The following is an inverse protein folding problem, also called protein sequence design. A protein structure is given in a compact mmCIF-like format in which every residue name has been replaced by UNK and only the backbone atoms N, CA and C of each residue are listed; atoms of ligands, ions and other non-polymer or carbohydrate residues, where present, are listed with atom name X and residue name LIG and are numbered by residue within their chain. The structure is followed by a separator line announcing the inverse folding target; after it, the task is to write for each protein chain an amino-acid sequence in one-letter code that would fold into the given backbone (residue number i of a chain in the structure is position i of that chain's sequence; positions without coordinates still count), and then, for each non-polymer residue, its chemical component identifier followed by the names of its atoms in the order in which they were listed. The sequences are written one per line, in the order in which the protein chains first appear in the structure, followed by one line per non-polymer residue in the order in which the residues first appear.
data_IF_092729961855
#
_entry.id   IF_092729961855
#
_cell.length_a   1.000
_cell.length_b   1.000
_cell.length_c   1.000
_cell.angle_alpha   90.00
_cell.angle_beta   90.00
_cell.angle_gamma   90.00
#
_symmetry.space_group_name_H-M   'P 1'
#
loop_
_entity.id
_entity.type
_entity.pdbx_description
1 polymer ?
#
# COMPACT_ATOMS: atom_id res chain seq x y z
N UNK A 1 -18.64 6.74 -13.76
CA UNK A 1 -17.89 7.74 -12.45
C UNK A 1 -18.12 6.53 -11.37
N UNK A 2 -17.10 7.04 -10.51
CA UNK A 2 -17.34 6.14 -9.10
C UNK A 2 -17.80 6.97 -8.30
N UNK A 3 -17.83 6.56 -6.96
CA UNK A 3 -17.78 7.25 -5.66
C UNK A 3 -16.59 7.36 -4.73
N UNK A 4 -16.33 8.32 -4.30
CA UNK A 4 -15.22 7.72 -3.30
C UNK A 4 -14.92 7.55 -1.59
N UNK A 5 -15.41 5.69 -2.56
CA UNK A 5 -15.60 5.28 -1.40
C UNK A 5 -14.34 3.91 -1.76
N UNK A 6 -13.91 3.37 -0.11
CA UNK A 6 -12.86 2.06 -0.60
C UNK A 6 -13.89 0.85 -0.18
N UNK A 7 -13.41 -0.12 -1.06
CA UNK A 7 -14.45 -1.35 -0.35
C UNK A 7 -13.17 -2.15 -0.24
N UNK A 8 -13.38 -2.62 1.40
CA UNK A 8 -12.30 -3.08 1.96
C UNK A 8 -12.70 -4.31 2.60
N UNK A 9 -11.55 -5.74 2.03
CA UNK A 9 -11.92 -6.87 2.80
C UNK A 9 -10.95 -7.21 3.19
N UNK A 10 -11.62 -7.55 4.46
CA UNK A 10 -11.15 -7.91 6.27
C UNK A 10 -11.16 -9.48 6.40
N UNK A 11 -10.53 -10.12 7.40
CA UNK A 11 -10.37 -11.26 7.36
C UNK A 11 -11.45 -11.46 8.45
N UNK A 12 -12.04 -10.63 9.71
CA UNK A 12 -12.50 -10.51 10.41
C UNK A 12 -13.10 -8.96 10.27
N UNK A 13 -14.04 -8.71 11.36
CA UNK A 13 -14.13 -7.20 11.52
C UNK A 13 -13.27 -6.87 13.13
N UNK A 14 -13.11 -8.02 13.32
CA UNK A 14 -11.75 -7.75 14.79
C UNK A 14 -10.22 -8.17 14.53
N UNK A 15 -10.36 -8.34 13.05
CA UNK A 15 -8.47 -8.55 12.55
C UNK A 15 -7.65 -7.34 12.88
N UNK A 16 -6.82 -7.60 13.70
CA UNK A 16 -5.83 -6.66 14.01
C UNK A 16 -5.66 -5.80 13.41
N UNK A 17 -4.55 -6.44 12.25
CA UNK A 17 -4.37 -5.50 10.83
C UNK A 17 -5.80 -5.00 10.09
N UNK A 18 -6.48 -5.46 10.16
CA UNK A 18 -7.50 -4.90 9.47
C UNK A 18 -8.02 -3.33 10.64
N UNK A 19 -8.31 -3.41 11.65
CA UNK A 19 -8.37 -2.28 12.69
C UNK A 19 -7.63 -1.18 12.74
N UNK A 20 -5.81 -1.79 12.25
CA UNK A 20 -5.20 -0.71 12.03
C UNK A 20 -5.15 -0.24 10.30
N UNK A 21 -5.80 -1.04 9.53
CA UNK A 21 -6.16 -0.27 8.06
C UNK A 21 -7.05 0.91 8.30
N UNK A 22 -8.29 0.08 8.99
CA UNK A 22 -9.46 1.35 9.28
C UNK A 22 -8.92 2.74 9.90
N UNK A 23 -8.00 2.67 11.19
CA UNK A 23 -7.63 3.43 11.76
C UNK A 23 -7.05 4.63 10.45
N UNK A 24 -6.43 4.13 9.82
CA UNK A 24 -5.77 5.23 8.81
C UNK A 24 -6.85 5.76 7.66
N UNK A 25 -7.82 5.08 7.43
CA UNK A 25 -9.14 5.33 6.54
C UNK A 25 -9.73 6.53 7.72
N UNK A 26 -10.00 5.98 8.50
CA UNK A 26 -10.58 7.32 9.45
C UNK A 26 -10.14 8.05 10.09
N UNK A 27 -8.94 8.51 10.45
CA UNK A 27 -8.03 9.43 10.33
C UNK A 27 -7.62 10.22 8.89
N UNK A 28 -8.19 9.60 7.83
CA UNK A 28 -7.72 10.39 6.42
C UNK A 28 -9.23 10.88 6.21
N UNK A 29 -10.21 10.35 7.03
CA UNK A 29 -12.01 10.75 6.32
C UNK A 29 -12.08 9.97 5.48
N UNK A 30 -11.85 8.82 4.99
CA UNK A 30 -11.94 8.49 3.56
C UNK A 30 -13.31 7.24 3.92
N UNK A 31 -14.44 7.50 3.13
CA UNK A 31 -15.63 6.46 3.41
C UNK A 31 -15.51 5.24 2.66
N UNK A 32 -15.57 4.11 3.93
CA UNK A 32 -15.38 3.10 3.03
C UNK A 32 -16.31 1.53 3.22
N UNK A 33 -16.74 0.85 2.64
CA UNK A 33 -17.48 -0.47 2.84
C UNK A 33 -16.49 -1.56 3.57
N UNK A 34 -16.47 -2.09 4.57
CA UNK A 34 -16.04 -3.78 4.78
C UNK A 34 -16.83 -4.81 4.29
N UNK A 35 -16.06 -6.20 3.95
CA UNK A 35 -16.62 -7.00 3.33
C UNK A 35 -15.98 -8.19 4.38
N UNK A 36 -16.26 -9.11 4.61
CA UNK A 36 -15.56 -10.50 5.27
C UNK A 36 -15.65 -11.42 4.52
N UNK A 37 -14.70 -12.35 4.89
CA UNK A 37 -14.58 -13.94 4.30
C UNK A 37 -16.01 -14.85 3.98
N UNK A 38 -16.64 -14.21 5.05
CA UNK A 38 -18.17 -15.56 5.25
C UNK A 38 -18.94 -14.55 3.86
N UNK A 39 -18.96 -12.87 3.61
CA UNK A 39 -19.28 -12.64 2.35
C UNK A 39 -18.79 -12.29 1.26
N UNK A 40 -18.02 -12.30 1.03
CA UNK A 40 -16.79 -12.31 -0.24
C UNK A 40 -15.69 -12.89 -0.39
N UNK A 41 -15.70 -14.58 0.06
CA UNK A 41 -14.24 -14.93 -0.39
C UNK A 41 -15.33 -16.38 -1.16
N UNK A 42 -16.17 -16.98 -0.51
CA UNK A 42 -16.86 -17.66 -0.89
C UNK A 42 -18.32 -18.07 -1.02
N UNK A 43 -19.05 -16.37 -0.75
CA UNK A 43 -20.19 -15.65 -1.29
C UNK A 43 -19.94 -14.82 -2.77
N UNK A 44 -20.96 -14.09 -2.86
CA UNK A 44 -20.85 -13.07 -4.27
C UNK A 44 -20.46 -12.00 -3.93
N UNK A 45 -19.57 -11.32 -4.49
CA UNK A 45 -18.40 -10.40 -4.73
C UNK A 45 -20.34 -9.22 -4.27
N UNK A 46 -20.28 -7.86 -3.46
CA UNK A 46 -21.06 -7.17 -3.10
C UNK A 46 -21.30 -6.34 -4.83
N UNK A 47 -22.59 -5.78 -4.75
CA UNK A 47 -22.99 -5.05 -5.64
C UNK A 47 -21.52 -3.96 -6.09
N UNK A 48 -21.16 -4.08 -7.20
CA UNK A 48 -19.38 -3.20 -7.71
C UNK A 48 -20.53 -1.99 -8.23
N UNK A 49 -21.63 -1.80 -9.17
CA UNK A 49 -22.04 -0.94 -10.01
C UNK A 49 -23.26 -0.70 -9.47
N UNK A 50 -23.93 0.25 -9.57
CA UNK A 50 -25.00 1.20 -9.02
C UNK A 50 -26.04 1.12 -10.27
N UNK A 51 -27.36 1.06 -9.89
CA UNK A 51 -28.59 1.03 -11.13
C UNK A 51 -28.31 1.95 -11.91
N UNK A 52 -27.95 2.85 -12.11
CA UNK A 52 -27.25 4.10 -13.46
C UNK A 52 -26.79 3.57 -13.89
N UNK A 53 -25.28 2.64 -13.71
CA UNK A 53 -24.12 2.15 -13.80
C UNK A 53 -22.91 2.92 -13.70
N UNK A 54 -22.95 3.32 -12.72
CA UNK A 54 -21.70 4.55 -12.18
C UNK A 54 -21.19 3.34 -11.32
N UNK A 55 -19.77 3.23 -10.90
CA UNK A 55 -18.85 2.36 -9.75
C UNK A 55 -19.61 3.02 -8.39
N UNK A 56 -19.51 1.86 -7.78
CA UNK A 56 -19.54 2.50 -6.20
C UNK A 56 -17.96 2.37 -5.46
N UNK A 57 -17.17 2.04 -5.78
CA UNK A 57 -16.01 2.10 -5.19
C UNK A 57 -14.75 3.12 -6.15
N UNK A 58 -14.07 3.40 -5.43
CA UNK A 58 -13.08 3.98 -6.12
C UNK A 58 -11.67 3.56 -5.75
N UNK A 59 -11.24 2.68 -4.70
CA UNK A 59 -10.31 1.67 -4.61
C UNK A 59 -11.03 0.57 -3.98
N UNK A 60 -10.14 -0.54 -3.90
CA UNK A 60 -10.34 -1.83 -3.57
C UNK A 60 -9.23 -2.42 -2.62
N UNK A 61 -9.44 -2.48 -1.28
CA UNK A 61 -7.83 -2.85 -0.01
C UNK A 61 -8.50 -4.32 -0.01
N UNK A 62 -7.14 -5.25 0.58
CA UNK A 62 -7.53 -6.23 0.97
C UNK A 62 -6.25 -6.24 1.81
N UNK A 63 -6.93 -6.50 2.96
CA UNK A 63 -6.21 -7.01 4.65
C UNK A 63 -5.01 -7.91 4.24
N UNK A 64 -4.98 -9.21 3.63
CA UNK A 64 -4.28 -9.89 3.17
C UNK A 64 -4.33 -10.11 1.53
N UNK A 65 -3.63 -10.40 0.89
CA UNK A 65 -3.43 -10.20 -0.52
C UNK A 65 -3.42 -12.03 -0.65
N UNK A 66 -3.29 -12.76 -0.29
CA UNK A 66 -3.89 -13.99 -0.43
C UNK A 66 -5.38 -14.18 -0.31
N UNK A 67 -6.07 -13.40 -0.18
CA UNK A 67 -8.02 -13.59 -0.28
C UNK A 67 -7.82 -13.11 -1.84
N UNK A 68 -7.27 -12.15 -2.04
CA UNK A 68 -7.19 -11.44 -3.57
C UNK A 68 -6.65 -13.06 -4.71
N UNK A 69 -5.53 -13.06 -4.15
CA UNK A 69 -5.15 -14.09 -5.37
C UNK A 69 -5.57 -15.84 -5.30
N UNK A 70 -6.35 -16.04 -4.25
CA UNK A 70 -7.38 -17.68 -3.72
C UNK A 70 -8.55 -17.42 -4.02
N UNK A 71 -9.05 -16.09 -4.81
CA UNK A 71 -10.36 -15.52 -5.27
C UNK A 71 -10.61 -16.72 -6.12
N UNK A 72 -11.84 -17.26 -6.23
CA UNK A 72 -12.54 -18.33 -7.36
C UNK A 72 -12.20 -17.32 -8.56
N UNK A 73 -12.20 -18.03 -9.96
CA UNK A 73 -12.06 -17.60 -11.36
C UNK A 73 -12.80 -16.88 -11.65
N UNK A 74 -14.69 -16.37 -10.92
CA UNK A 74 -15.49 -16.08 -11.66
C UNK A 74 -15.27 -14.26 -10.85
N UNK A 75 -15.32 -14.36 -9.42
CA UNK A 75 -15.37 -13.02 -9.07
C UNK A 75 -14.26 -12.36 -8.90
N UNK A 76 -13.19 -13.14 -9.23
CA UNK A 76 -11.78 -12.75 -9.59
C UNK A 76 -11.99 -12.00 -10.65
N UNK A 77 -12.36 -12.37 -11.97
CA UNK A 77 -13.09 -12.30 -13.28
C UNK A 77 -13.83 -10.91 -12.92
N UNK A 78 -14.79 -10.84 -12.14
CA UNK A 78 -15.38 -10.10 -12.27
C UNK A 78 -14.69 -8.08 -11.45
N UNK A 79 -14.22 -8.65 -10.20
CA UNK A 79 -13.62 -7.71 -9.83
C UNK A 79 -12.16 -7.00 -10.53
N UNK A 80 -11.59 -7.23 -11.38
CA UNK A 80 -10.68 -7.28 -11.80
C UNK A 80 -11.55 -6.70 -13.44
N UNK A 81 -12.51 -6.97 -14.43
CA UNK A 81 -13.39 -6.49 -15.10
C UNK A 81 -13.52 -4.77 -14.67
N UNK A 82 -14.43 -4.66 -13.02
CA UNK A 82 -14.49 -3.59 -12.49
C UNK A 82 -13.34 -3.03 -12.65
N UNK A 83 -12.49 -3.03 -11.87
CA UNK A 83 -11.11 -2.41 -11.99
C UNK A 83 -10.73 -1.93 -13.41
N UNK A 84 -10.91 -2.43 -14.50
CA UNK A 84 -10.80 -2.04 -15.82
C UNK A 84 -11.36 -0.97 -16.37
N UNK A 85 -12.55 -1.22 -16.23
CA UNK A 85 -13.93 -0.50 -17.13
C UNK A 85 -14.31 1.26 -15.90
N UNK A 86 -13.51 0.92 -14.64
CA UNK A 86 -13.88 2.33 -13.83
C UNK A 86 -12.45 2.62 -13.32
N UNK A 87 -11.32 2.11 -13.79
CA UNK A 87 -9.61 2.58 -13.72
C UNK A 87 -9.64 2.32 -12.21
N UNK A 88 -10.42 1.78 -11.44
CA UNK A 88 -9.79 1.49 -10.27
C UNK A 88 -8.73 0.42 -9.61
N UNK A 89 -8.26 0.87 -8.83
CA UNK A 89 -6.94 -0.08 -8.02
C UNK A 89 -7.52 -1.16 -7.36
N UNK A 90 -6.28 -1.64 -6.91
CA UNK A 90 -6.11 -2.83 -5.90
C UNK A 90 -4.81 -2.48 -4.80
N UNK A 91 -5.55 -1.92 -3.34
CA UNK A 91 -4.09 -2.35 -2.55
C UNK A 91 -4.22 -3.25 -1.76
N UNK A 92 -3.22 -4.19 -1.69
CA UNK A 92 -3.04 -5.10 -0.48
C UNK A 92 -1.90 -5.17 0.50
N UNK A 93 -2.14 -5.83 1.35
CA UNK A 93 -1.35 -6.36 2.75
C UNK A 93 -1.07 -7.94 2.66
N UNK A 94 0.19 -8.07 3.49
CA UNK A 94 0.67 -9.57 3.25
C UNK A 94 1.72 -9.71 4.65
N UNK A 95 1.54 -9.89 6.01
CA UNK A 95 1.85 -10.12 6.91
C UNK A 95 2.61 -12.10 6.90
N UNK A 96 3.39 -11.96 7.05
CA UNK A 96 4.20 -13.34 7.49
C UNK A 96 3.04 -13.58 9.00
N UNK A 97 2.76 -15.04 8.69
CA UNK A 97 1.97 -15.49 9.91
C UNK A 97 2.84 -16.29 10.48
N UNK A 98 2.12 -16.60 11.75
CA UNK A 98 2.66 -17.78 12.66
C UNK A 98 3.07 -18.81 12.07
N UNK A 99 4.28 -19.32 11.68
CA UNK A 99 4.48 -20.89 11.12
C UNK A 99 4.81 -20.61 9.29
N UNK A 100 5.39 -19.17 9.05
CA UNK A 100 5.67 -19.24 7.85
C UNK A 100 6.81 -20.15 7.24
N UNK A 101 6.20 -20.76 6.36
CA UNK A 101 7.60 -21.36 5.55
C UNK A 101 8.79 -21.32 4.97
N UNK A 102 9.99 -21.48 5.58
CA UNK A 102 11.28 -20.91 5.12
C UNK A 102 11.65 -21.47 3.77
N UNK A 103 10.68 -20.55 2.80
CA UNK A 103 11.24 -20.55 1.56
C UNK A 103 11.29 -19.37 1.02
N UNK A 104 11.06 -19.72 -0.39
CA UNK A 104 10.36 -18.85 -1.84
C UNK A 104 9.03 -19.78 -2.10
N UNK A 105 8.16 -18.77 -2.33
CA UNK A 105 6.67 -19.38 -2.50
C UNK A 105 6.05 -18.36 -3.54
N UNK A 106 5.79 -18.97 -4.77
CA UNK A 106 4.55 -18.28 -5.97
C UNK A 106 3.41 -17.88 -5.72
N UNK A 107 3.18 -16.70 -5.54
CA UNK A 107 1.41 -15.60 -5.01
C UNK A 107 1.39 -16.37 -6.28
N UNK A 108 0.20 -17.18 -5.70
CA UNK A 108 -0.84 -16.95 -6.74
C UNK A 108 -1.24 -16.36 -8.23
N UNK A 109 -1.38 -16.83 -9.46
CA UNK A 109 -2.05 -16.00 -10.15
C UNK A 109 -0.93 -14.99 -10.30
N UNK A 110 0.41 -14.43 -9.59
CA UNK A 110 1.25 -12.93 -10.28
C UNK A 110 2.55 -13.67 -10.14
N UNK A 111 3.48 -13.20 -11.31
CA UNK A 111 4.76 -13.44 -11.40
C UNK A 111 5.68 -13.04 -10.33
N UNK A 112 5.34 -13.31 -9.10
CA UNK A 112 5.98 -12.66 -7.71
C UNK A 112 6.37 -13.86 -6.68
N UNK A 113 7.08 -13.92 -6.69
CA UNK A 113 8.12 -15.13 -5.23
C UNK A 113 8.28 -14.58 -4.25
N UNK A 114 8.04 -14.83 -2.65
CA UNK A 114 7.45 -14.24 -1.95
C UNK A 114 8.15 -15.18 -1.09
N UNK A 115 9.46 -13.85 0.00
CA UNK A 115 9.52 -14.57 1.17
C UNK A 115 9.06 -14.23 2.44
N UNK A 116 8.58 -15.11 3.37
CA UNK A 116 8.03 -14.75 5.06
C UNK A 116 8.99 -14.67 6.26
N UNK A 117 8.67 -13.88 6.89
CA UNK A 117 9.24 -14.21 8.20
C UNK A 117 11.33 -13.11 7.90
N UNK A 118 10.59 -12.33 7.74
CA UNK A 118 12.08 -11.40 7.50
C UNK A 118 11.88 -10.06 8.66
N UNK A 119 12.89 -10.17 9.18
CA UNK A 119 13.29 -8.54 10.04
C UNK A 119 14.28 -8.04 9.05
N UNK A 120 13.48 -6.58 9.03
CA UNK A 120 14.32 -5.94 8.48
C UNK A 120 15.00 -4.68 8.92
N UNK A 121 15.74 -3.73 8.27
CA UNK A 121 16.33 -2.62 8.68
C UNK A 121 16.36 -1.97 7.04
N UNK A 122 16.49 -0.05 7.61
CA UNK A 122 17.40 0.78 6.52
C UNK A 122 15.95 0.74 5.77
N UNK A 123 15.09 0.94 5.27
CA UNK A 123 14.03 1.21 5.03
C UNK A 123 13.73 2.27 3.67
N UNK A 124 14.15 2.37 2.62
CA UNK A 124 14.21 3.11 1.52
C UNK A 124 13.19 3.83 0.20
N UNK A 125 12.25 4.20 0.23
CA UNK A 125 10.95 4.37 -0.72
C UNK A 125 12.29 5.01 -1.67
N UNK A 126 11.43 3.88 -2.98
CA UNK A 126 12.07 4.37 -4.29
C UNK A 126 11.91 5.38 -4.74
N UNK A 127 13.07 6.41 -5.53
CA UNK A 127 12.85 7.87 -6.19
C UNK A 127 11.58 7.95 -7.25
N UNK A 128 11.76 7.30 -8.17
CA UNK A 128 11.11 7.19 -9.40
C UNK A 128 9.54 6.57 -9.20
N UNK A 129 8.85 6.22 -8.26
CA UNK A 129 7.45 5.97 -8.10
C UNK A 129 6.67 6.58 -8.16
N UNK A 130 5.62 6.39 -9.15
CA UNK A 130 4.85 7.39 -9.97
C UNK A 130 3.57 7.20 -8.82
N UNK A 131 3.63 6.25 -7.96
CA UNK A 131 2.30 6.16 -7.25
C UNK A 131 2.40 7.41 -6.13
N UNK A 132 3.67 7.85 -5.51
CA UNK A 132 4.59 9.21 -4.55
C UNK A 132 3.48 10.41 -4.55
N UNK A 133 3.39 11.02 -3.53
CA UNK A 133 2.91 12.06 -3.24
C UNK A 133 2.75 13.16 -2.42
N UNK A 134 2.42 11.86 -1.18
CA UNK A 134 2.41 12.51 0.22
C UNK A 134 4.19 11.94 0.82
N UNK A 135 4.47 10.66 0.36
CA UNK A 135 5.73 10.11 0.66
C UNK A 135 6.92 10.87 -0.30
N UNK A 136 8.12 10.51 0.22
CA UNK A 136 9.05 11.54 -0.69
C UNK A 136 9.76 10.47 -1.60
N UNK A 137 10.10 10.29 -2.77
CA UNK A 137 10.86 9.29 -3.36
C UNK A 137 12.28 9.46 -2.36
N UNK A 138 13.41 8.57 -2.09
CA UNK A 138 14.32 8.28 -1.55
C UNK A 138 13.76 8.52 0.15
N UNK A 139 13.20 8.70 0.66
CA UNK A 139 13.12 8.53 2.11
C UNK A 139 13.40 7.78 2.55
N UNK A 140 13.82 7.95 3.82
CA UNK A 140 14.63 6.47 4.50
C UNK A 140 14.04 6.36 5.82
N UNK A 141 14.19 5.54 6.39
CA UNK A 141 13.71 5.02 7.44
C UNK A 141 15.38 4.57 8.22
N UNK A 142 15.97 4.83 9.04
CA UNK A 142 17.14 4.19 9.41
C UNK A 142 16.77 3.29 10.90
N UNK A 143 17.34 2.09 10.72
CA UNK A 143 17.64 1.14 11.73
C UNK A 143 16.45 -0.11 11.76
N UNK A 144 16.47 -0.28 12.43
CA UNK A 144 15.34 -1.56 12.62
C UNK A 144 13.63 -1.30 12.40
N UNK A 145 13.42 -1.87 11.48
CA UNK A 145 11.79 -1.85 11.02
C UNK A 145 11.18 -2.49 11.93
N UNK A 146 9.81 -2.36 12.72
CA UNK A 146 9.23 -2.73 13.26
C UNK A 146 8.89 -4.38 12.93
N UNK A 147 8.66 -5.16 13.56
CA UNK A 147 8.18 -6.48 13.46
C UNK A 147 9.24 -7.35 13.24
N UNK A 148 9.29 -8.50 13.36
CA UNK A 148 10.08 -9.70 11.99
C UNK A 148 9.19 -10.56 11.06
N UNK A 149 7.81 -10.67 10.86
CA UNK A 149 6.81 -10.71 10.01
C UNK A 149 6.64 -10.38 8.78
N UNK A 150 7.68 -9.69 8.23
CA UNK A 150 7.40 -8.92 6.92
C UNK A 150 8.02 -9.82 5.44
N UNK A 151 7.02 -10.13 4.94
CA UNK A 151 7.11 -10.43 3.11
C UNK A 151 8.46 -9.89 2.76
N UNK A 152 9.01 -10.34 1.79
CA UNK A 152 9.63 -9.97 0.66
C UNK A 152 9.15 -10.43 -0.30
N UNK A 153 9.37 -9.52 -1.82
CA UNK A 153 8.97 -9.76 -2.78
C UNK A 153 9.90 -9.90 -4.05
N UNK A 154 10.22 -10.68 -4.97
CA UNK A 154 11.32 -10.95 -5.65
C UNK A 154 10.36 -11.10 -7.48
N UNK A 155 10.71 -10.48 -8.20
CA UNK A 155 10.33 -11.28 -9.58
C UNK A 155 10.37 -12.21 -9.72
N UNK A 156 9.57 -13.31 -10.69
CA UNK A 156 10.11 -14.42 -11.21
C UNK A 156 11.02 -14.46 -12.14
N UNK A 157 11.80 -15.32 -11.99
CA UNK A 157 13.03 -15.20 -12.88
C UNK A 157 12.50 -15.94 -14.36
N UNK A 158 13.26 -14.95 -15.49
CA UNK A 158 12.41 -15.41 -16.84
C UNK A 158 10.80 -14.43 -17.43
N UNK A 159 10.61 -13.63 -16.48
CA UNK A 159 9.56 -12.71 -16.36
C UNK A 159 9.95 -11.89 -16.97
N UNK A 160 11.03 -11.22 -17.30
CA UNK A 160 12.30 -10.08 -17.75
C UNK A 160 12.57 -10.85 -19.14
N UNK A 161 11.99 -10.51 -19.90
CA UNK A 161 12.69 -10.52 -21.35
C UNK A 161 11.45 -11.01 -22.45
N UNK A 162 10.49 -10.72 -22.60
CA UNK A 162 9.56 -10.47 -23.65
C UNK A 162 8.62 -10.27 -23.18
N UNK A 163 8.14 -8.74 -23.70
CA UNK A 163 7.14 -7.68 -23.81
C UNK A 163 5.55 -8.01 -23.21
N UNK A 164 5.36 -8.27 -21.91
CA UNK A 164 4.81 -8.22 -21.11
C UNK A 164 4.88 -7.22 -19.85
N UNK A 165 4.22 -5.98 -20.22
CA UNK A 165 4.32 -4.53 -19.84
C UNK A 165 3.39 -4.65 -18.08
N UNK A 166 3.31 -5.71 -17.17
CA UNK A 166 2.73 -6.39 -15.97
C UNK A 166 3.96 -6.38 -15.25
N UNK A 167 5.52 -6.12 -15.29
CA UNK A 167 6.40 -5.95 -14.08
C UNK A 167 6.09 -5.25 -12.97
N UNK A 168 5.53 -6.01 -11.87
CA UNK A 168 6.29 -5.39 -10.39
C UNK A 168 7.21 -4.53 -9.96
N UNK A 169 7.48 -3.79 -9.78
CA UNK A 169 8.58 -2.67 -9.54
C UNK A 169 8.48 -2.06 -8.17
N UNK A 170 10.03 -2.36 -7.35
CA UNK A 170 9.86 -1.69 -5.98
C UNK A 170 9.20 -0.48 -5.59
N UNK A 171 8.49 -0.58 -4.22
CA UNK A 171 7.78 0.98 -3.74
C UNK A 171 8.85 1.15 -2.52
N UNK A 172 9.16 0.11 -2.00
CA UNK A 172 9.89 -0.15 -0.55
C UNK A 172 11.24 -0.57 -0.76
N UNK A 173 12.20 -0.45 -0.36
CA UNK A 173 13.25 -1.22 -0.23
C UNK A 173 14.23 -1.20 1.18
N UNK A 174 14.19 -2.29 1.29
CA UNK A 174 15.13 -2.37 2.71
C UNK A 174 16.21 -3.50 3.15
N UNK A 175 16.94 -3.34 3.85
CA UNK A 175 17.90 -4.86 4.26
C UNK A 175 17.27 -5.62 5.05
N UNK A 176 17.88 -6.84 4.98
CA UNK A 176 17.52 -7.94 5.91
C UNK A 176 18.59 -8.45 6.57
N UNK A 177 17.95 -8.28 8.02
CA UNK A 177 18.83 -8.58 9.12
C UNK A 177 19.61 -9.99 9.51
N UNK A 178 18.68 -10.90 8.44
CA UNK A 178 19.76 -11.95 7.83
C UNK A 178 20.37 -12.32 6.58
N UNK A 179 21.59 -12.50 6.49
CA UNK A 179 22.25 -12.51 5.32
C UNK A 179 20.92 -13.54 4.58
N UNK A 180 19.91 -12.77 3.85
CA UNK A 180 18.82 -13.87 2.92
C UNK A 180 19.99 -14.12 1.69
N UNK A 181 19.95 -15.60 1.58
CA UNK A 181 20.80 -16.29 0.40
C UNK A 181 19.67 -15.47 -0.43
N UNK A 182 20.31 -14.23 -1.41
CA UNK A 182 19.14 -13.93 -2.46
C UNK A 182 19.19 -14.97 -3.45
N UNK A 183 18.30 -15.99 -3.74
CA UNK A 183 17.72 -16.49 -5.31
C UNK A 183 18.96 -15.81 -6.08
N UNK A 184 19.86 -16.39 -6.67
CA UNK A 184 21.11 -16.19 -7.34
C UNK A 184 20.21 -14.77 -8.47
N UNK A 185 20.99 -13.74 -7.95
CA UNK A 185 20.49 -12.48 -8.98
C UNK A 185 19.39 -11.42 -8.97
N UNK A 186 18.80 -12.28 -7.27
CA UNK A 186 18.06 -11.04 -7.09
C UNK A 186 17.83 -10.28 -6.16
N UNK A 187 19.55 -9.49 -5.91
CA UNK A 187 19.31 -8.32 -5.42
C UNK A 187 19.23 -6.91 -6.64
N UNK A 188 18.19 -6.49 -7.07
CA UNK A 188 18.34 -6.13 -7.90
C UNK A 188 19.28 -4.37 -8.37
N UNK A 189 19.61 -3.96 -7.40
CA UNK A 189 21.05 -2.99 -7.48
C UNK A 189 22.29 -3.56 -6.88
N UNK A 190 22.89 -4.64 -6.56
CA UNK A 190 23.57 -4.97 -6.26
C UNK A 190 24.07 -4.58 -4.63
N UNK A 191 23.00 -4.45 -4.18
CA UNK A 191 23.06 -3.09 -2.21
C UNK A 191 23.05 -3.92 -1.26
N UNK A 192 21.75 -5.25 -1.79
CA UNK A 192 21.86 -5.98 -0.69
C UNK A 192 20.31 -5.60 -0.14
N UNK A 193 19.79 -4.80 -0.89
CA UNK A 193 18.20 -4.30 -0.47
C UNK A 193 17.25 -5.31 -1.22
N UNK A 194 15.84 -5.70 -0.57
CA UNK A 194 15.06 -6.50 -1.01
C UNK A 194 14.00 -5.48 -0.88
N UNK A 195 12.75 -5.85 -1.98
CA UNK A 195 11.16 -4.92 -2.02
C UNK A 195 10.29 -5.55 -0.92
N UNK A 196 9.94 -4.64 0.30
CA UNK A 196 9.53 -4.53 0.85
C UNK A 196 7.64 -4.29 0.65
N UNK A 197 7.90 -3.35 -0.38
CA UNK A 197 6.27 -3.35 -0.76
C UNK A 197 6.90 -3.26 -2.60
N UNK A 198 5.78 -3.51 -3.37
CA UNK A 198 6.06 -3.47 -4.54
C UNK A 198 4.66 -2.53 -5.28
N UNK A 199 4.53 -2.59 -6.75
CA UNK A 199 3.62 -1.90 -6.99
C UNK A 199 3.51 -2.57 -8.75
N UNK A 200 2.67 -2.82 -9.80
CA UNK A 200 2.62 -3.31 -10.81
C UNK A 200 1.52 -2.05 -11.44
N UNK A 201 2.00 -1.18 -12.23
CA UNK A 201 1.68 -0.02 -12.83
C UNK A 201 1.19 -0.78 -14.13
N UNK A 202 -0.21 -1.37 -13.99
CA UNK A 202 -0.70 -1.59 -15.62
C UNK A 202 -1.23 -0.41 -16.26
N UNK A 203 -0.84 -0.24 -17.42
CA UNK A 203 -1.17 1.28 -18.24
C UNK A 203 -2.24 0.64 -19.30
N UNK A 204 -3.08 1.73 -19.47
CA UNK A 204 -4.81 2.22 -19.74
C UNK A 204 -4.27 1.32 -21.55
N UNK A 205 -3.16 0.91 -21.61
CA UNK A 205 -2.91 -0.03 -23.26
C UNK A 205 -3.10 -1.40 -22.78
N UNK A 206 -2.90 -2.02 -21.72
CA UNK A 206 -2.21 -3.45 -21.40
C UNK A 206 -3.36 -3.84 -20.78
N UNK A 207 -4.38 -3.02 -20.81
CA UNK A 207 -5.80 -3.65 -19.80
C UNK A 207 -5.63 -4.31 -18.47
N UNK A 208 -4.34 -3.68 -17.72
CA UNK A 208 -4.03 -4.37 -16.65
C UNK A 208 -4.51 -3.65 -15.31
N UNK A 209 -4.41 -4.52 -14.76
CA UNK A 209 -5.05 -3.66 -13.28
C UNK A 209 -4.47 -2.79 -12.48
N UNK A 210 -4.07 -1.67 -12.27
CA UNK A 210 -3.40 -1.24 -10.92
C UNK A 210 -3.03 -2.22 -9.50
N UNK A 211 -1.79 -2.41 -9.14
CA UNK A 211 -1.61 -2.97 -7.80
C UNK A 211 -0.33 -2.01 -7.20
N UNK A 212 -0.82 -2.31 -5.95
CA UNK A 212 0.23 -2.03 -4.45
C UNK A 212 0.29 -3.24 -3.66
N UNK A 213 0.84 -3.68 -3.68
CA UNK A 213 1.70 -4.74 -2.37
C UNK A 213 2.36 -4.55 -1.29
N UNK A 214 1.89 -4.43 0.12
CA UNK A 214 2.80 -4.11 1.05
C UNK A 214 3.45 -5.62 1.71
N UNK A 215 4.27 -5.77 2.48
CA UNK A 215 5.05 -6.71 2.67
C UNK A 215 4.43 -6.70 4.55
N UNK A 216 4.02 -6.06 4.27
CA UNK A 216 4.10 -5.65 6.53
C UNK A 216 2.29 -4.88 5.97
N UNK A 217 1.80 -5.19 7.56
CA UNK A 217 0.75 -3.84 7.65
C UNK A 217 0.84 -2.24 7.91
N UNK A 218 -0.04 -1.49 8.31
CA UNK A 218 0.09 -0.32 8.59
C UNK A 218 1.00 0.41 10.36
N UNK A 219 1.14 -1.02 10.45
CA UNK A 219 2.10 -0.30 11.90
C UNK A 219 3.17 0.15 11.85
N UNK A 220 4.13 0.02 10.70
CA UNK A 220 5.05 1.10 10.04
C UNK A 220 4.65 2.08 9.35
N UNK A 221 5.29 3.26 10.10
CA UNK A 221 4.68 4.68 10.22
C UNK A 221 4.91 4.89 8.26
N UNK A 222 5.94 4.66 7.82
CA UNK A 222 6.16 4.87 6.20
C UNK A 222 5.27 4.25 5.27
N UNK A 223 4.59 2.64 5.79
CA UNK A 223 3.29 2.29 5.12
C UNK A 223 2.18 3.08 5.43
N UNK A 224 2.07 3.95 6.54
CA UNK A 224 0.56 4.49 6.16
C UNK A 224 0.80 5.70 5.33
N UNK A 225 2.08 6.60 4.99
CA UNK A 225 1.84 7.35 3.99
C UNK A 225 1.99 6.82 2.57
N UNK A 226 2.66 5.32 2.16
CA UNK A 226 2.88 4.83 0.90
C UNK A 226 1.42 4.38 0.70
N UNK A 227 0.50 3.74 1.78
CA UNK A 227 -1.26 3.54 1.73
C UNK A 227 -1.63 4.10 1.25
N UNK A 228 -1.76 5.36 2.26
CA UNK A 228 -2.47 7.03 1.14
C UNK A 228 -2.01 7.57 -0.30
N UNK A 229 -1.01 7.18 -0.40
CA UNK A 229 -0.27 7.20 -1.81
C UNK A 229 -0.93 6.27 -2.86
N UNK A 230 -1.05 4.58 -2.23
CA UNK A 230 -1.73 4.12 -3.20
C UNK A 230 -3.22 4.16 -3.35
N UNK A 231 -3.89 4.63 -2.16
CA UNK A 231 -4.95 4.67 -2.47
C UNK A 231 -5.15 5.77 -3.18
N UNK A 232 -5.22 6.92 -2.95
CA UNK A 232 -5.10 8.23 -4.13
C UNK A 232 -4.74 7.59 -5.83
N UNK A 233 -3.05 7.24 -5.68
CA UNK A 233 -3.17 6.31 -7.59
C UNK A 233 -3.65 5.76 -8.09
N UNK A 234 -4.23 4.77 -7.02
CA UNK A 234 -5.29 3.22 -7.41
C UNK A 234 -6.77 4.27 -7.51
N UNK A 235 -7.00 5.27 -7.16
CA UNK A 235 -8.63 5.55 -7.52
C UNK A 235 -8.46 6.44 -8.74
N UNK A 236 -9.74 6.67 -9.32
CA UNK A 236 -9.72 7.54 -10.61
C UNK A 236 -9.73 8.85 -10.80
N UNK A 237 -9.26 9.32 -12.03
CA UNK A 237 -8.69 10.41 -12.27
C UNK A 237 -8.05 10.41 -13.32
N UNK A 238 -7.83 11.57 -14.14
CA UNK A 238 -7.46 12.10 -15.43
C UNK A 238 -6.35 10.86 -15.85
N UNK A 239 -6.44 10.56 -16.88
CA UNK A 239 -5.68 9.58 -17.92
C UNK A 239 -4.36 10.03 -18.02
N UNK A 240 -3.84 11.09 -17.95
CA UNK A 240 -2.78 11.94 -18.54
C UNK A 240 -1.36 11.77 -16.92
N UNK A 241 -0.33 10.83 -18.06
CA UNK A 241 0.74 11.13 -17.48
C UNK A 241 1.31 12.14 -16.49
N UNK A 242 2.27 12.21 -15.38
CA UNK A 242 3.32 13.16 -15.26
C UNK A 242 2.91 13.84 -14.46
N UNK A 243 2.01 14.57 -14.33
CA UNK A 243 2.04 16.15 -13.15
C UNK A 243 1.67 15.98 -11.79
N UNK A 244 2.15 16.87 -11.11
CA UNK A 244 1.89 16.81 -9.48
C UNK A 244 0.12 17.76 -9.65
N UNK A 245 -0.99 18.22 -10.78
CA UNK A 245 -1.65 18.22 -10.67
C UNK A 245 -2.64 16.79 -11.10
N UNK A 246 -2.34 15.94 -11.68
CA UNK A 246 -3.26 14.95 -12.31
C UNK A 246 -3.26 14.03 -11.21
N UNK A 247 -2.36 14.05 -10.25
CA UNK A 247 -2.07 12.69 -8.81
C UNK A 247 -3.04 13.91 -7.57
N UNK A 248 -2.87 15.00 -7.86
CA UNK A 248 -3.93 15.74 -6.70
C UNK A 248 -5.53 15.67 -7.31
N UNK A 249 -5.83 15.49 -8.33
CA UNK A 249 -7.19 15.16 -9.32
C UNK A 249 -7.55 14.16 -9.14
N UNK A 250 -7.23 13.23 -8.13
CA UNK A 250 -7.61 12.05 -8.11
C UNK A 250 -8.75 11.62 -7.10
N UNK A 251 -9.90 10.88 -7.17
CA UNK A 251 -10.94 10.76 -6.16
C UNK A 251 -10.70 10.27 -4.78
N UNK A 252 -9.18 9.56 -4.74
CA UNK A 252 -8.73 9.92 -2.82
C UNK A 252 -7.72 10.46 -2.64
N UNK A 253 -7.46 11.48 -3.48
CA UNK A 253 -6.46 12.47 -2.95
C UNK A 253 -6.71 13.16 -1.63
N UNK A 254 -5.70 13.11 -0.58
CA UNK A 254 -5.68 14.32 0.19
C UNK A 254 -5.29 15.62 -0.13
N UNK A 255 -4.94 16.55 0.42
CA UNK A 255 -4.85 17.47 0.19
C UNK A 255 -3.57 17.75 0.96
N UNK A 256 -2.22 18.85 0.20
CA UNK A 256 -1.29 18.70 1.04
C UNK A 256 -1.11 19.98 2.17
N UNK A 257 -1.43 20.63 2.44
CA UNK A 257 -1.80 21.42 3.13
C UNK A 257 -1.51 20.92 4.90
N UNK A 258 -0.64 21.30 5.30
CA UNK A 258 -0.26 20.61 7.21
C UNK A 258 -0.68 21.89 7.83
N UNK A 259 -1.57 21.51 8.92
CA UNK A 259 -1.72 22.67 9.60
C UNK A 259 -0.63 22.16 11.37
N UNK A 260 -0.47 22.98 11.31
CA UNK A 260 0.64 22.80 12.96
C UNK A 260 0.04 24.13 13.74
N UNK A 261 -0.36 23.25 14.88
CA UNK A 261 -0.97 24.85 15.99
C UNK A 261 0.50 23.99 16.99
N UNK A 262 1.12 25.11 17.39
CA UNK A 262 1.78 25.44 18.69
C UNK A 262 0.94 25.91 19.64
N UNK A 263 0.44 25.53 20.77
CA UNK A 263 0.33 25.76 21.92
C UNK A 263 1.33 25.82 23.11
N UNK A 264 1.18 27.09 23.35
CA UNK A 264 2.46 27.64 24.50
C UNK A 264 1.50 27.92 25.83
N UNK A 265 1.34 26.93 27.00
CA UNK A 265 0.58 27.46 28.26
C UNK A 265 1.58 27.93 29.03
N UNK A 266 1.35 28.33 29.94
CA UNK A 266 1.84 29.07 31.27
C UNK A 266 2.73 29.74 31.25
N UNK A 267 2.87 30.53 29.75
CA UNK A 267 3.60 32.15 29.58
C UNK A 267 3.99 32.89 30.94
N UNK A 268 3.21 33.45 31.83
CA UNK A 268 3.53 33.94 33.04
C UNK A 268 3.51 33.45 34.38
N UNK A 269 3.41 32.27 34.40
CA UNK A 269 2.96 31.37 35.08
C UNK A 269 4.13 30.58 35.83
N UNK A 270 5.24 30.17 35.01
CA UNK A 270 6.42 29.32 35.33
C UNK A 270 7.05 29.67 36.71
N UNK A 271 7.46 28.14 37.34
CA UNK A 271 8.13 28.38 38.45
C UNK A 271 9.68 29.36 38.44
N UNK A 272 9.84 30.29 39.28
CA UNK A 272 10.54 30.55 39.06
C UNK A 272 11.87 30.30 39.32
N UNK A 273 13.23 30.54 38.10
CA UNK A 273 14.15 30.07 37.78
C UNK A 273 14.34 29.20 36.48
N UNK A 274 13.03 29.17 35.94
CA UNK A 274 12.29 28.26 34.79
C UNK A 274 11.26 29.34 33.63
N UNK A 275 11.10 30.41 34.21
CA UNK A 275 10.34 31.53 33.72
C UNK A 275 10.82 32.01 32.37
N UNK A 276 10.47 32.10 31.54
CA UNK A 276 10.20 32.97 30.21
C UNK A 276 11.09 34.35 30.51
N UNK A 277 12.14 34.75 30.51
CA UNK A 277 12.96 36.05 30.33
C UNK A 277 12.12 36.72 28.88
N UNK A 278 12.35 38.18 29.08
CA UNK A 278 12.57 38.65 27.80
C UNK A 278 13.44 38.39 26.29
N UNK A 279 14.51 37.41 26.79
CA UNK A 279 15.33 37.14 25.82
C UNK A 279 15.27 36.31 25.64
N UNK A 280 14.32 35.29 25.97
CA UNK A 280 13.79 34.18 25.87
C UNK A 280 12.84 34.44 24.20
N UNK A 281 12.65 35.36 24.53
CA UNK A 281 11.22 35.73 23.23
C UNK A 281 11.78 36.51 22.05
N UNK A 282 12.67 37.69 22.29
CA UNK A 282 13.39 38.04 20.97
C UNK A 282 14.19 37.67 20.16
#
# INVERSE_FOLDING_TARGET
RTEPVVLLFLESHYSPAGQEIVAVLEAGRFRYQAETAATGLKGDLPTLTRRDGAGRFAAVVFENVHRYAAMDAWNRELLDRYCLEFAVGIVAFLRAGEGGTSGLQQLKGFPLLLRAGASLRDGVVSVDAPLLRLARGGAAERGALPGADWTLFYPQPGSAAGNSSAAFRPLLLAHSNKDARTPDGASEDGTGRHAAAVYGAGTADDGAVRRVFFGNGVSFWLHKLLFLDALAWCSPGPASSGGAAARTARRLALPLDRYILVDVDDIFVGKEGTRMTPADVE
#
